data_IF_896933012620
#
_entry.id   IF_896933012620
#
_cell.length_a   1.000
_cell.length_b   1.000
_cell.length_c   1.000
_cell.angle_alpha   90.00
_cell.angle_beta   90.00
_cell.angle_gamma   90.00
#
_symmetry.space_group_name_H-M   'P 1'
#
loop_
_entity.id
_entity.type
_entity.pdbx_description
1 polymer ?
#
# COMPACT_ATOMS: atom_id res chain seq x y z
N UNK A 1 -28.55 4.54 -22.50
CA UNK A 1 -27.53 4.81 -22.95
C UNK A 1 -26.13 4.04 -21.29
N UNK A 2 -25.33 3.63 -22.63
CA UNK A 2 -24.22 3.15 -21.74
C UNK A 2 -23.31 4.14 -21.44
N UNK A 3 -22.50 4.57 -20.04
CA UNK A 3 -21.88 5.42 -19.78
C UNK A 3 -20.54 5.44 -20.48
N UNK A 4 -20.09 4.47 -21.21
CA UNK A 4 -19.07 4.73 -22.83
C UNK A 4 -19.62 5.92 -23.67
N UNK A 5 -20.91 5.53 -23.88
CA UNK A 5 -21.23 6.01 -24.99
C UNK A 5 -21.18 7.85 -24.65
N UNK A 6 -21.78 7.96 -23.49
CA UNK A 6 -21.64 9.12 -23.07
C UNK A 6 -19.95 9.93 -22.65
N UNK A 7 -19.16 9.60 -22.13
CA UNK A 7 -17.71 9.29 -22.36
C UNK A 7 -17.45 9.72 -23.67
N UNK A 8 -17.36 8.89 -24.85
CA UNK A 8 -16.90 9.05 -25.68
C UNK A 8 -17.57 10.69 -26.51
N UNK A 9 -19.13 10.57 -26.70
CA UNK A 9 -19.69 12.10 -26.94
C UNK A 9 -18.45 13.21 -26.52
N UNK A 10 -18.22 12.87 -24.93
CA UNK A 10 -17.34 14.07 -24.20
C UNK A 10 -15.86 14.17 -24.59
N UNK A 11 -15.36 12.74 -25.29
CA UNK A 11 -14.09 13.00 -25.95
C UNK A 11 -14.31 13.98 -27.53
N UNK A 12 -15.19 13.66 -28.05
CA UNK A 12 -15.88 13.95 -29.37
C UNK A 12 -15.67 15.40 -29.31
N UNK A 13 -16.01 15.97 -28.66
CA UNK A 13 -16.55 17.28 -27.82
C UNK A 13 -15.24 18.27 -28.02
N UNK A 14 -14.20 17.85 -27.34
CA UNK A 14 -12.97 18.35 -27.27
C UNK A 14 -12.49 18.87 -28.66
N UNK A 15 -11.46 19.97 -28.90
CA UNK A 15 -10.23 19.71 -29.58
C UNK A 15 -9.67 18.93 -29.60
N UNK A 16 -8.69 18.77 -30.95
CA UNK A 16 -8.15 17.87 -31.12
C UNK A 16 -6.77 17.75 -30.86
N UNK A 17 -6.27 19.32 -30.34
CA UNK A 17 -5.11 19.59 -29.26
C UNK A 17 -5.15 19.44 -27.97
N UNK A 18 -6.72 18.86 -27.56
CA UNK A 18 -6.95 19.37 -26.03
C UNK A 18 -6.19 17.87 -25.08
N UNK A 19 -5.60 18.53 -24.57
CA UNK A 19 -5.06 17.60 -23.29
C UNK A 19 -5.64 16.63 -21.94
N UNK A 20 -5.18 15.83 -21.78
CA UNK A 20 -5.57 15.09 -20.54
C UNK A 20 -6.19 16.10 -19.40
N UNK A 21 -6.05 17.43 -18.84
CA UNK A 21 -6.65 17.93 -18.15
C UNK A 21 -7.81 18.47 -18.52
N UNK A 22 -7.59 19.01 -20.08
CA UNK A 22 -9.35 19.86 -20.30
C UNK A 22 -10.20 18.52 -20.42
N UNK A 23 -9.64 17.16 -21.03
CA UNK A 23 -11.16 16.16 -20.75
C UNK A 23 -11.34 15.85 -19.47
N UNK A 24 -10.64 15.76 -18.15
CA UNK A 24 -10.87 15.88 -16.82
C UNK A 24 -11.54 17.61 -16.63
N UNK A 25 -11.47 17.83 -16.98
CA UNK A 25 -11.93 20.09 -16.78
C UNK A 25 -13.54 19.43 -17.08
N UNK A 26 -13.95 19.16 -18.70
CA UNK A 26 -14.90 19.01 -18.96
C UNK A 26 -15.85 17.51 -18.39
N UNK A 27 -14.94 16.66 -17.94
CA UNK A 27 -16.33 15.59 -16.89
C UNK A 27 -16.72 16.09 -15.96
N UNK A 28 -15.66 17.05 -15.07
CA UNK A 28 -16.21 17.77 -13.60
C UNK A 28 -16.94 18.50 -14.28
N UNK A 29 -17.27 19.22 -15.18
CA UNK A 29 -17.91 20.56 -15.98
C UNK A 29 -19.81 20.28 -15.95
N UNK A 30 -19.53 19.14 -16.45
CA UNK A 30 -20.84 17.71 -16.39
C UNK A 30 -21.32 17.04 -15.73
N UNK A 31 -20.72 17.41 -14.64
CA UNK A 31 -20.88 15.98 -13.30
C UNK A 31 -20.93 14.96 -13.28
N UNK A 32 -19.82 14.69 -14.12
CA UNK A 32 -19.83 12.73 -14.71
C UNK A 32 -19.03 12.52 -13.55
N UNK A 33 -17.66 13.39 -13.09
CA UNK A 33 -16.68 12.88 -11.86
C UNK A 33 -16.76 13.96 -10.89
N UNK A 34 -16.65 13.41 -9.24
CA UNK A 34 -16.46 14.90 -8.31
C UNK A 34 -15.03 14.62 -7.90
N UNK A 35 -14.13 14.14 -8.79
CA UNK A 35 -12.89 14.06 -8.35
C UNK A 35 -12.20 15.49 -7.81
N UNK A 36 -11.49 15.43 -6.65
CA UNK A 36 -10.96 16.61 -6.36
C UNK A 36 -11.88 17.94 -5.56
N UNK A 37 -13.40 17.48 -6.18
CA UNK A 37 -14.01 18.96 -5.49
C UNK A 37 -14.24 18.57 -3.92
N UNK A 38 -14.15 20.21 -3.43
CA UNK A 38 -15.11 19.89 -2.21
C UNK A 38 -16.25 20.33 -2.11
N UNK A 39 -16.86 19.89 -0.48
CA UNK A 39 -18.30 19.47 -0.80
C UNK A 39 -18.89 20.96 -0.78
N UNK A 40 -18.21 21.93 -0.87
CA UNK A 40 -19.41 22.98 -1.25
C UNK A 40 -19.17 23.43 -2.58
N UNK A 41 -18.32 22.82 -3.70
CA UNK A 41 -18.24 22.55 -5.25
C UNK A 41 -18.94 21.50 -5.35
N UNK A 42 -19.39 20.49 -4.82
CA UNK A 42 -20.27 19.10 -4.93
C UNK A 42 -21.35 19.73 -5.27
N UNK A 43 -21.84 20.79 -4.19
CA UNK A 43 -23.13 21.43 -4.59
C UNK A 43 -23.58 22.76 -5.04
N UNK A 44 -22.69 23.23 -5.81
CA UNK A 44 -22.76 24.29 -6.55
C UNK A 44 -23.20 23.65 -7.74
N UNK A 45 -24.35 25.01 -8.22
CA UNK A 45 -24.51 24.60 -9.63
C UNK A 45 -23.60 24.12 -10.89
N UNK A 46 -22.69 25.13 -10.81
CA UNK A 46 -21.52 25.28 -12.13
C UNK A 46 -20.70 25.77 -11.20
N UNK A 47 -19.13 25.42 -11.89
CA UNK A 47 -17.88 26.07 -11.62
C UNK A 47 -17.23 26.78 -12.95
N UNK A 48 -16.99 27.80 -11.99
CA UNK A 48 -15.96 28.87 -13.22
C UNK A 48 -14.70 28.31 -13.89
N UNK A 49 -14.04 28.73 -14.96
CA UNK A 49 -12.93 28.26 -15.13
C UNK A 49 -11.72 28.02 -14.01
N UNK A 50 -11.74 29.20 -13.23
CA UNK A 50 -10.63 29.06 -12.22
C UNK A 50 -10.92 28.81 -11.41
N UNK A 51 -12.25 28.20 -10.57
CA UNK A 51 -12.47 26.61 -9.74
C UNK A 51 -12.01 25.63 -10.54
N UNK A 52 -12.54 24.94 -11.62
CA UNK A 52 -11.95 24.09 -12.32
C UNK A 52 -10.31 23.84 -12.11
N UNK A 53 -9.38 25.08 -12.63
CA UNK A 53 -8.29 24.91 -12.46
C UNK A 53 -7.35 24.92 -11.59
N UNK A 54 -8.29 25.48 -10.64
CA UNK A 54 -8.10 25.01 -8.77
C UNK A 54 -8.45 23.48 -8.51
N UNK A 55 -9.41 23.13 -8.99
CA UNK A 55 -9.43 21.39 -9.01
C UNK A 55 -8.65 20.57 -9.48
N UNK A 56 -8.17 20.84 -10.68
CA UNK A 56 -6.71 20.05 -11.40
C UNK A 56 -5.71 20.35 -10.53
N UNK A 57 -4.95 21.66 -10.03
CA UNK A 57 -4.07 22.01 -9.67
C UNK A 57 -4.05 21.19 -8.17
N UNK A 58 -5.08 21.20 -7.24
CA UNK A 58 -5.00 20.35 -6.19
C UNK A 58 -5.03 18.96 -6.71
N UNK A 59 -5.74 18.04 -7.58
CA UNK A 59 -5.02 17.03 -8.24
C UNK A 59 -4.10 16.60 -8.41
N UNK A 60 -3.33 17.40 -8.97
CA UNK A 60 -1.94 17.09 -9.36
C UNK A 60 -1.15 17.06 -8.09
N UNK A 61 -1.17 18.55 -7.04
CA UNK A 61 -0.69 18.28 -5.84
C UNK A 61 -1.04 17.19 -5.25
N UNK A 62 -2.58 16.85 -4.66
CA UNK A 62 -2.66 15.43 -4.52
C UNK A 62 -2.01 14.68 -4.96
N UNK A 63 -1.40 14.18 -6.00
CA UNK A 63 -0.15 13.07 -6.37
C UNK A 63 0.92 13.05 -5.68
N UNK A 64 1.43 14.30 -5.13
CA UNK A 64 2.96 14.52 -4.58
C UNK A 64 2.09 14.63 -3.28
N UNK A 65 1.22 14.49 -2.28
CA UNK A 65 0.97 14.31 -0.83
C UNK A 65 1.73 13.47 -0.40
N UNK A 66 2.39 13.66 0.67
CA UNK A 66 3.54 12.91 1.47
C UNK A 66 2.73 11.67 2.02
N UNK A 67 3.60 10.57 2.11
CA UNK A 67 2.69 9.23 3.16
C UNK A 67 2.73 9.80 4.54
N UNK A 68 1.63 10.46 4.12
CA UNK A 68 0.90 11.16 5.88
C UNK A 68 0.55 10.34 6.82
N UNK A 69 1.35 9.43 8.27
CA UNK A 69 0.96 8.40 8.71
C UNK A 69 -0.30 8.39 9.14
N UNK A 70 -0.94 9.37 9.03
CA UNK A 70 -2.33 9.94 9.35
C UNK A 70 -3.41 9.28 8.41
N UNK A 71 -2.97 9.18 6.88
CA UNK A 71 -3.63 8.82 5.58
C UNK A 71 -3.72 7.22 5.93
N UNK A 72 -4.38 6.12 6.23
CA UNK A 72 -4.75 5.57 6.11
C UNK A 72 -5.50 4.23 5.08
N UNK A 73 -5.21 5.20 3.92
CA UNK A 73 -5.47 4.61 2.68
C UNK A 73 -4.58 3.73 2.12
N UNK A 74 -3.28 3.40 2.00
CA UNK A 74 -2.25 3.20 1.96
C UNK A 74 -1.82 1.90 3.10
N UNK A 75 -2.18 1.57 4.68
CA UNK A 75 -1.79 1.19 5.61
C UNK A 75 -2.20 -0.24 5.25
N UNK A 76 -1.86 -0.73 4.44
CA UNK A 76 -2.86 -2.50 3.82
C UNK A 76 -1.61 -3.10 4.69
N UNK A 77 -1.35 -3.74 5.97
CA UNK A 77 0.11 -4.55 6.68
C UNK A 77 0.09 -5.96 5.78
N UNK A 78 0.95 -5.72 4.87
CA UNK A 78 0.98 -6.97 4.45
C UNK A 78 1.19 -8.55 5.03
N UNK A 79 0.09 -9.52 4.88
CA UNK A 79 -0.01 -10.40 5.88
C UNK A 79 1.06 -11.04 5.78
N UNK A 80 2.33 -11.47 4.69
CA UNK A 80 3.36 -12.20 4.83
C UNK A 80 4.49 -11.62 5.16
N UNK A 81 4.14 -10.36 5.40
CA UNK A 81 5.02 -9.16 6.35
C UNK A 81 4.86 -9.60 7.80
N UNK A 82 3.55 -9.34 8.16
CA UNK A 82 3.14 -9.70 9.57
C UNK A 82 3.06 -11.13 10.07
N UNK A 83 3.38 -12.09 9.30
CA UNK A 83 2.73 -13.78 9.47
C UNK A 83 4.51 -13.71 9.84
N UNK A 84 5.46 -13.46 9.05
CA UNK A 84 6.91 -13.55 9.51
C UNK A 84 7.58 -12.70 10.52
N UNK A 85 7.00 -11.76 10.61
CA UNK A 85 7.50 -11.02 12.67
C UNK A 85 6.56 -12.05 13.51
N UNK A 86 5.37 -12.21 13.21
CA UNK A 86 4.68 -13.37 14.55
C UNK A 86 5.61 -14.24 15.11
N UNK A 87 6.22 -14.92 13.65
CA UNK A 87 6.70 -16.64 13.95
C UNK A 87 8.17 -16.12 14.34
N UNK A 88 8.58 -15.21 13.89
CA UNK A 88 10.26 -14.77 14.42
C UNK A 88 10.14 -14.34 15.61
N UNK A 89 9.33 -13.55 16.16
CA UNK A 89 9.56 -13.48 17.77
C UNK A 89 8.99 -14.23 18.15
N UNK A 90 8.33 -15.32 18.30
CA UNK A 90 7.44 -15.98 19.05
C UNK A 90 8.52 -17.28 18.95
N UNK A 91 9.60 -17.32 18.18
CA UNK A 91 10.38 -18.95 17.88
C UNK A 91 11.55 -18.72 19.51
N UNK A 92 12.38 -17.51 19.63
CA UNK A 92 12.46 -17.22 20.97
C UNK A 92 11.85 -17.65 22.13
N UNK A 93 11.01 -17.58 22.63
CA UNK A 93 10.05 -17.66 23.76
C UNK A 93 9.68 -19.17 23.41
N UNK A 94 9.71 -20.19 22.52
CA UNK A 94 9.08 -21.76 22.51
C UNK A 94 10.98 -22.13 22.59
N UNK A 95 11.89 -21.81 21.82
CA UNK A 95 13.18 -22.01 22.44
C UNK A 95 13.88 -22.75 24.02
N UNK A 96 13.39 -21.40 24.77
CA UNK A 96 13.57 -21.19 26.00
C UNK A 96 13.07 -22.50 27.04
N UNK A 97 11.49 -22.66 26.33
CA UNK A 97 11.07 -23.71 27.00
C UNK A 97 11.31 -25.01 26.09
N UNK A 98 12.60 -25.82 26.92
CA UNK A 98 13.45 -26.82 26.71
C UNK A 98 12.36 -28.26 25.73
N UNK A 99 11.01 -28.30 26.42
CA UNK A 99 9.58 -29.10 26.02
C UNK A 99 9.93 -28.85 24.30
N UNK A 100 9.77 -27.50 23.79
CA UNK A 100 9.03 -27.07 23.03
C UNK A 100 9.72 -26.36 21.79
N UNK A 101 11.37 -26.80 21.85
CA UNK A 101 12.62 -26.18 21.21
C UNK A 101 11.64 -27.07 20.08
N UNK A 102 11.76 -28.27 19.43
CA UNK A 102 11.34 -28.46 18.07
C UNK A 102 10.55 -27.64 17.44
N UNK A 103 9.59 -26.71 17.79
CA UNK A 103 8.61 -25.77 17.10
C UNK A 103 9.44 -24.77 17.15
N UNK A 104 10.21 -24.29 18.03
CA UNK A 104 10.63 -23.17 17.93
C UNK A 104 11.72 -22.88 16.57
N UNK A 105 12.54 -24.60 15.79
CA UNK A 105 13.03 -24.30 14.73
C UNK A 105 11.59 -23.97 13.42
N UNK A 106 11.21 -24.76 13.55
CA UNK A 106 9.60 -24.71 12.90
C UNK A 106 8.97 -23.06 12.38
N UNK A 107 9.02 -22.11 13.51
CA UNK A 107 8.32 -20.89 13.51
C UNK A 107 9.85 -20.18 13.28
N UNK A 108 10.59 -20.31 13.40
CA UNK A 108 11.76 -19.44 12.73
C UNK A 108 12.04 -19.93 11.15
N UNK A 109 11.70 -20.84 10.85
CA UNK A 109 12.10 -21.15 9.68
C UNK A 109 10.76 -20.67 8.58
N UNK A 110 9.52 -20.85 9.48
CA UNK A 110 8.22 -20.26 8.31
C UNK A 110 8.44 -19.08 8.11
N UNK A 111 8.66 -18.66 9.66
CA UNK A 111 8.93 -17.22 9.87
C UNK A 111 9.79 -16.38 8.56
N UNK A 112 11.49 -17.20 8.14
CA UNK A 112 11.86 -16.80 7.53
C UNK A 112 11.27 -17.00 5.71
N UNK A 113 10.79 -17.79 5.60
CA UNK A 113 10.09 -18.09 4.43
C UNK A 113 9.32 -17.14 4.18
N UNK A 114 7.89 -16.96 5.24
CA UNK A 114 7.16 -15.75 5.17
C UNK A 114 7.61 -14.14 4.71
N UNK A 115 9.18 -13.96 5.30
CA UNK A 115 9.61 -12.91 5.18
C UNK A 115 10.22 -12.78 3.83
N UNK A 116 10.95 -14.28 3.46
CA UNK A 116 11.11 -14.07 2.22
C UNK A 116 10.39 -13.68 1.04
N UNK A 117 8.91 -14.24 1.01
CA UNK A 117 8.21 -14.08 0.35
C UNK A 117 7.73 -12.43 0.21
N UNK A 118 7.50 -11.69 1.38
CA UNK A 118 7.29 -10.29 1.82
C UNK A 118 8.46 -9.78 0.90
N UNK A 119 9.80 -9.90 1.05
CA UNK A 119 11.10 -9.34 0.31
C UNK A 119 10.67 -9.52 -1.43
N UNK A 120 10.52 -10.60 -1.78
CA UNK A 120 9.85 -11.03 -3.20
C UNK A 120 8.90 -9.78 -3.73
N UNK A 121 7.33 -9.48 -2.79
CA UNK A 121 6.90 -9.12 -2.88
C UNK A 121 7.30 -7.27 -2.81
N UNK A 122 8.50 -6.76 -2.67
CA UNK A 122 9.25 -5.91 -2.83
C UNK A 122 8.54 -5.00 -1.54
N UNK A 123 8.34 -5.17 -0.35
CA UNK A 123 7.43 -4.99 0.57
C UNK A 123 8.63 -4.00 1.50
N UNK A 124 8.87 -2.81 1.43
CA UNK A 124 9.38 -2.07 2.74
C UNK A 124 9.79 -2.51 3.70
N UNK A 125 10.79 -2.55 4.61
CA UNK A 125 11.68 -3.35 5.68
C UNK A 125 11.26 -4.94 5.98
N UNK A 126 10.99 -5.95 4.64
CA UNK A 126 10.57 -7.32 4.72
C UNK A 126 11.75 -8.24 5.36
N UNK A 127 13.11 -7.36 4.46
CA UNK A 127 14.72 -8.12 4.98
C UNK A 127 14.47 -8.16 6.69
N UNK A 128 14.18 -7.47 7.34
CA UNK A 128 14.33 -7.37 8.64
C UNK A 128 14.32 -8.98 8.93
N UNK A 129 12.38 -9.26 9.30
CA UNK A 129 12.36 -10.37 9.96
C UNK A 129 12.89 -11.21 9.38
N UNK A 130 13.28 -11.27 8.32
CA UNK A 130 14.36 -12.55 7.77
C UNK A 130 15.83 -12.72 7.81
N UNK A 131 16.22 -11.70 8.44
CA UNK A 131 17.78 -12.18 8.67
C UNK A 131 17.64 -12.14 10.40
N UNK A 132 16.61 -11.63 10.99
CA UNK A 132 16.21 -12.08 12.33
C UNK A 132 15.97 -13.33 12.60
N UNK A 133 15.17 -13.77 11.76
CA UNK A 133 15.01 -15.48 11.84
C UNK A 133 16.28 -16.29 11.32
N UNK A 134 16.86 -16.14 10.47
CA UNK A 134 17.98 -16.92 10.47
C UNK A 134 18.98 -16.64 11.75
N UNK A 135 19.77 -15.68 12.09
CA UNK A 135 20.54 -15.43 13.31
C UNK A 135 19.78 -16.50 14.15
N UNK A 136 18.61 -16.39 14.74
CA UNK A 136 17.67 -17.06 15.62
C UNK A 136 18.12 -18.41 15.71
N UNK A 137 18.28 -19.20 13.96
CA UNK A 137 18.35 -20.39 13.40
C UNK A 137 19.60 -20.87 13.87
N UNK A 138 20.40 -19.89 13.29
CA UNK A 138 21.78 -20.19 13.57
C UNK A 138 22.11 -20.51 15.19
N UNK A 139 21.45 -19.76 16.15
CA UNK A 139 21.40 -19.48 17.69
C UNK A 139 21.17 -20.65 18.47
N UNK A 140 20.11 -21.22 17.79
CA UNK A 140 19.26 -22.74 18.06
C UNK A 140 19.90 -23.82 17.81
N UNK A 141 20.69 -23.73 16.96
CA UNK A 141 21.81 -24.86 16.99
C UNK A 141 22.78 -24.35 17.14
N UNK A 142 23.51 -23.16 17.37
CA UNK A 142 24.97 -23.23 17.38
C UNK A 142 24.86 -23.73 19.43
N UNK A 143 23.89 -22.87 20.26
CA UNK A 143 23.92 -23.06 21.68
C UNK A 143 23.96 -24.37 22.12
N UNK A 144 22.94 -25.47 21.68
CA UNK A 144 23.27 -26.27 22.04
C UNK A 144 24.62 -27.23 22.29
N UNK A 145 25.10 -27.38 21.08
CA UNK A 145 26.60 -27.66 20.90
C UNK A 145 27.41 -27.13 21.50
N UNK A 146 27.62 -25.79 22.04
CA UNK A 146 28.21 -25.16 23.10
C UNK A 146 28.39 -25.51 24.71
N UNK A 147 27.36 -25.47 24.79
CA UNK A 147 26.81 -26.19 26.02
C UNK A 147 26.64 -27.91 27.01
N UNK A 148 26.81 -28.70 25.47
CA UNK A 148 27.04 -30.02 25.81
C UNK A 148 28.11 -30.58 26.08
#
# INVERSE_FOLDING_TARGET
MSIKEEAIKLVEQLPEEASWNDLVKSLIRERKITLGLTDIEVVQDQLTEEELSAVIARLESASSAHDDMRNTRKYNPDNALTISWVLVSLAPLLFISILIAPAAYLLSALGIVFGAKACMSKIKGAWLPTVVGVIELILFVALPTAVG
#
